data_IF_510961585632
#
_entry.id   IF_510961585632
#
_cell.length_a   1.000
_cell.length_b   1.000
_cell.length_c   1.000
_cell.angle_alpha   90.00
_cell.angle_beta   90.00
_cell.angle_gamma   90.00
#
_symmetry.space_group_name_H-M   'P 1'
#
loop_
_entity.id
_entity.type
_entity.pdbx_description
1 polymer ?
#
# COMPACT_ATOMS: atom_id res chain seq x y z
N UNK A 1 -47.50 23.67 62.61
CA UNK A 1 -47.83 24.37 61.60
C UNK A 1 -46.80 24.10 60.55
N UNK A 2 -46.70 23.04 59.31
CA UNK A 2 -46.13 23.25 57.87
C UNK A 2 -44.54 23.69 58.38
N UNK A 3 -44.16 21.85 57.90
CA UNK A 3 -42.56 21.62 57.87
C UNK A 3 -42.66 21.58 56.38
N UNK A 4 -41.61 22.72 56.27
CA UNK A 4 -41.36 22.42 54.17
C UNK A 4 -40.97 20.87 53.68
N UNK A 5 -41.32 20.62 53.05
CA UNK A 5 -40.73 19.39 52.31
C UNK A 5 -39.93 19.55 51.04
N UNK A 6 -38.86 19.36 51.59
CA UNK A 6 -37.19 19.09 50.29
C UNK A 6 -37.49 17.72 49.61
N UNK A 7 -37.62 18.35 48.75
CA UNK A 7 -37.46 17.84 46.97
C UNK A 7 -36.31 17.84 46.97
N UNK A 8 -35.69 16.34 47.36
CA UNK A 8 -34.77 15.65 46.34
C UNK A 8 -34.53 15.88 44.72
N UNK A 9 -34.07 16.76 44.47
CA UNK A 9 -33.80 16.19 43.01
C UNK A 9 -32.56 15.54 42.94
N UNK A 10 -33.15 14.12 42.83
CA UNK A 10 -31.92 12.89 41.75
C UNK A 10 -31.78 13.84 40.17
N UNK A 11 -30.62 14.71 40.49
CA UNK A 11 -29.49 14.56 39.08
C UNK A 11 -29.11 13.34 38.81
N UNK A 12 -30.13 12.69 37.65
CA UNK A 12 -29.91 11.70 37.01
C UNK A 12 -28.40 12.22 36.29
N UNK A 13 -27.48 11.60 36.05
CA UNK A 13 -25.64 12.17 35.59
C UNK A 13 -26.24 10.93 34.33
N UNK A 14 -26.51 12.01 33.16
CA UNK A 14 -26.73 11.47 31.80
C UNK A 14 -25.62 10.65 31.86
N UNK A 15 -25.16 9.50 31.91
CA UNK A 15 -24.31 8.94 30.80
C UNK A 15 -23.35 9.61 29.49
N UNK A 16 -22.46 10.53 29.56
CA UNK A 16 -22.78 10.97 28.52
C UNK A 16 -22.03 9.75 27.06
N UNK A 17 -23.08 9.63 26.68
CA UNK A 17 -21.88 8.38 25.65
C UNK A 17 -20.88 8.56 24.98
N UNK A 18 -20.04 8.00 25.19
CA UNK A 18 -18.58 8.35 24.31
C UNK A 18 -18.54 9.06 23.37
N UNK A 19 -17.52 9.70 22.49
CA UNK A 19 -17.01 9.40 21.35
C UNK A 19 -17.61 7.89 20.48
N UNK A 20 -18.72 7.96 19.82
CA UNK A 20 -18.66 6.63 18.80
C UNK A 20 -17.48 6.22 18.17
N UNK A 21 -16.97 4.93 18.60
CA UNK A 21 -15.62 4.62 18.73
C UNK A 21 -15.52 3.89 17.07
N UNK A 22 -14.94 4.13 15.91
CA UNK A 22 -15.24 3.89 14.31
C UNK A 22 -14.41 2.32 14.29
N UNK A 23 -15.44 1.34 14.34
CA UNK A 23 -15.20 0.00 14.15
C UNK A 23 -13.59 0.12 13.30
N UNK A 24 -12.95 -1.15 13.87
CA UNK A 24 -12.08 -1.98 12.85
C UNK A 24 -12.67 -2.31 11.31
N UNK A 25 -11.33 -1.65 10.57
CA UNK A 25 -12.01 -2.29 9.22
C UNK A 25 -10.63 -2.44 8.36
N UNK A 26 -11.04 -3.64 7.51
CA UNK A 26 -9.39 -4.04 6.48
C UNK A 26 -10.83 -4.19 5.05
N UNK A 27 -10.11 -3.20 4.18
CA UNK A 27 -10.29 -3.83 3.01
C UNK A 27 -9.50 -4.08 1.89
N UNK A 28 -9.67 -5.18 1.34
CA UNK A 28 -8.66 -6.22 0.35
C UNK A 28 -8.87 -5.57 -0.88
N UNK A 29 -7.68 -6.17 -1.72
CA UNK A 29 -8.11 -6.04 -3.37
C UNK A 29 -9.73 -6.39 -3.59
N UNK A 30 -10.00 -7.65 -2.86
CA UNK A 30 -11.88 -7.97 -3.21
C UNK A 30 -12.60 -6.68 -3.34
N UNK A 31 -12.47 -6.07 -2.05
CA UNK A 31 -13.56 -5.45 -1.90
C UNK A 31 -12.68 -4.05 -2.83
N UNK A 32 -12.09 -3.39 -3.19
CA UNK A 32 -12.04 -2.85 -4.83
C UNK A 32 -12.37 -3.18 -5.46
N UNK A 33 -12.44 -4.00 -5.93
CA UNK A 33 -12.55 -4.78 -6.83
C UNK A 33 -14.32 -4.77 -7.13
N UNK A 34 -15.10 -5.14 -5.99
CA UNK A 34 -16.40 -5.10 -6.03
C UNK A 34 -16.98 -3.77 -5.57
N UNK A 35 -16.47 -2.69 -5.25
CA UNK A 35 -16.83 -1.04 -5.15
C UNK A 35 -16.30 -0.55 -6.34
N UNK A 36 -15.68 -1.34 -7.82
CA UNK A 36 -15.22 -0.31 -8.85
C UNK A 36 -17.00 0.24 -9.10
N UNK A 37 -16.29 1.26 -9.51
CA UNK A 37 -17.63 2.65 -10.15
C UNK A 37 -18.55 2.87 -9.15
N UNK A 38 -18.36 2.66 -7.91
CA UNK A 38 -19.11 3.11 -6.92
C UNK A 38 -18.95 4.16 -5.90
N UNK A 39 -19.08 4.89 -5.31
CA UNK A 39 -18.65 6.01 -4.79
C UNK A 39 -18.61 5.68 -3.33
N UNK A 40 -17.36 5.22 -3.36
CA UNK A 40 -17.01 4.10 -1.94
C UNK A 40 -15.76 4.91 -1.38
N UNK A 41 -15.50 5.05 -0.68
CA UNK A 41 -14.26 5.68 0.36
C UNK A 41 -13.45 4.72 1.49
N UNK A 42 -12.27 4.19 1.16
CA UNK A 42 -10.83 3.55 1.06
C UNK A 42 -10.29 4.13 1.81
N UNK A 43 -10.77 4.86 2.98
CA UNK A 43 -9.81 5.78 4.06
C UNK A 43 -9.23 6.76 2.94
N UNK A 44 -10.14 7.02 2.03
CA UNK A 44 -9.04 8.72 1.43
C UNK A 44 -9.48 8.43 -0.36
N UNK A 45 -9.06 6.66 -0.15
CA UNK A 45 -8.85 6.46 -1.67
C UNK A 45 -10.59 5.76 -2.28
N UNK A 46 -10.91 6.45 -3.93
CA UNK A 46 -11.88 5.50 -4.01
C UNK A 46 -11.71 4.47 -4.87
N UNK A 47 -12.31 3.30 -5.19
CA UNK A 47 -12.22 2.08 -5.91
C UNK A 47 -11.24 2.40 -6.99
N UNK A 48 -11.68 3.11 -8.11
CA UNK A 48 -11.26 3.42 -9.07
C UNK A 48 -9.83 4.26 -8.88
N UNK A 49 -9.48 4.75 -8.00
CA UNK A 49 -7.51 4.93 -7.85
C UNK A 49 -6.72 3.37 -7.60
N UNK A 50 -7.56 3.19 -6.90
CA UNK A 50 -6.80 1.94 -6.25
C UNK A 50 -6.62 0.20 -6.95
N UNK A 51 -7.13 0.21 -8.75
CA UNK A 51 -6.67 -0.34 -9.73
C UNK A 51 -7.75 0.18 -10.62
N UNK A 52 -8.16 -0.40 -11.93
CA UNK A 52 -8.28 -0.11 -12.99
C UNK A 52 -8.72 -1.38 -13.80
N UNK A 53 -10.05 -1.87 -14.61
CA UNK A 53 -10.48 -2.47 -14.93
C UNK A 53 -10.04 -2.78 -16.72
N UNK A 54 -9.99 -3.84 -17.54
CA UNK A 54 -9.80 -3.74 -18.72
C UNK A 54 -10.29 -2.76 -19.23
N UNK A 55 -9.48 -2.32 -20.29
CA UNK A 55 -9.74 -1.07 -21.28
C UNK A 55 -9.78 0.24 -20.64
N UNK A 56 -9.98 0.34 -19.15
CA UNK A 56 -9.71 1.49 -18.82
C UNK A 56 -8.38 2.72 -18.92
N UNK A 57 -8.67 3.56 -18.63
CA UNK A 57 -6.96 4.22 -18.54
C UNK A 57 -6.15 4.41 -17.48
N UNK A 58 -5.03 4.09 -17.37
CA UNK A 58 -4.02 3.83 -16.25
C UNK A 58 -3.76 5.27 -15.92
N UNK A 59 -3.82 5.31 -14.61
CA UNK A 59 -3.51 6.70 -14.25
C UNK A 59 -1.99 7.22 -14.67
N UNK A 60 -1.39 8.49 -14.37
CA UNK A 60 -0.49 8.66 -14.43
C UNK A 60 0.26 8.61 -15.88
N UNK A 61 -0.39 7.70 -16.89
CA UNK A 61 0.02 7.28 -18.14
C UNK A 61 -0.76 7.88 -19.46
N UNK A 62 -0.63 8.88 -19.81
CA UNK A 62 -1.32 9.54 -21.20
C UNK A 62 -1.80 8.08 -22.14
N UNK A 63 -2.81 8.44 -22.42
CA UNK A 63 -3.10 7.57 -23.42
C UNK A 63 -2.88 5.79 -23.55
N UNK A 64 -2.96 5.12 -22.51
CA UNK A 64 -2.23 4.08 -21.91
C UNK A 64 -3.91 3.36 -21.25
N UNK A 65 -4.04 2.23 -21.98
CA UNK A 65 -5.35 1.50 -20.97
C UNK A 65 -4.71 0.25 -20.40
N UNK A 66 -5.39 -0.10 -19.52
CA UNK A 66 -5.19 -1.47 -18.64
C UNK A 66 -5.36 -2.53 -19.95
N UNK A 67 -4.39 -3.74 -19.82
CA UNK A 67 -4.81 -4.60 -20.56
C UNK A 67 -4.61 -6.00 -19.39
N UNK A 68 -5.03 -7.05 -19.90
CA UNK A 68 -4.75 -8.45 -19.79
C UNK A 68 -5.58 -9.18 -18.14
N UNK A 69 -6.73 -8.45 -18.25
CA UNK A 69 -7.77 -8.33 -16.86
C UNK A 69 -7.68 -6.93 -16.10
N UNK A 70 -8.45 -7.24 -14.50
CA UNK A 70 -8.33 -5.10 -13.69
C UNK A 70 -6.74 -5.85 -13.13
N UNK A 71 -6.45 -4.62 -12.89
CA UNK A 71 -4.68 -4.33 -12.51
C UNK A 71 -4.31 -3.32 -11.66
N UNK A 72 -3.94 -3.48 -10.18
CA UNK A 72 -3.38 -2.84 -9.08
C UNK A 72 -2.49 -1.51 -9.97
N UNK A 73 -3.48 -0.29 -9.80
CA UNK A 73 -2.72 0.89 -10.00
C UNK A 73 -1.48 1.48 -9.34
N UNK A 74 -0.43 1.67 -10.13
CA UNK A 74 1.12 1.90 -9.67
C UNK A 74 1.15 3.44 -9.36
N UNK A 75 1.17 3.63 -8.17
CA UNK A 75 1.29 4.68 -7.24
C UNK A 75 2.53 5.72 -7.36
N UNK A 76 3.08 7.00 -7.72
CA UNK A 76 4.42 7.44 -7.48
C UNK A 76 4.87 7.50 -6.59
N UNK A 77 5.90 7.25 -6.19
CA UNK A 77 6.57 7.32 -4.51
C UNK A 77 7.73 8.16 -4.66
N UNK A 78 8.54 8.17 -3.34
CA UNK A 78 9.50 8.86 -3.02
C UNK A 78 10.52 8.17 -1.80
N UNK A 79 11.69 7.68 -2.05
CA UNK A 79 12.44 7.31 -0.68
C UNK A 79 13.34 8.21 -1.19
N UNK A 80 13.79 8.67 0.13
CA UNK A 80 14.93 10.10 0.42
C UNK A 80 16.01 10.12 -0.86
N UNK A 81 14.68 11.29 -1.99
CA UNK A 81 15.08 11.51 -3.21
C UNK A 81 15.15 10.96 -4.08
N UNK A 82 15.13 9.25 -3.82
CA UNK A 82 14.76 8.33 -5.22
C UNK A 82 13.36 7.88 -5.59
N UNK A 83 12.98 8.23 -6.45
CA UNK A 83 11.89 7.62 -7.32
C UNK A 83 11.72 6.13 -6.86
N UNK A 84 10.07 5.80 -6.27
CA UNK A 84 10.18 4.27 -6.25
C UNK A 84 8.60 4.15 -6.49
N UNK A 85 7.99 3.01 -6.72
CA UNK A 85 7.00 2.19 -7.49
C UNK A 85 5.92 1.76 -6.57
N UNK A 86 4.73 2.16 -6.26
CA UNK A 86 4.36 0.69 -5.15
C UNK A 86 2.73 0.72 -5.66
N UNK A 87 2.63 -0.69 -4.68
CA UNK A 87 0.98 -0.54 -5.35
C UNK A 87 0.33 -0.81 -3.70
N UNK A 88 -0.72 -0.44 -3.72
CA UNK A 88 -1.76 -0.88 -2.38
C UNK A 88 -2.67 -1.50 -2.37
N UNK A 89 -2.28 -2.63 -2.02
CA UNK A 89 -3.29 -3.78 -1.71
C UNK A 89 -4.37 -4.35 -0.60
N UNK A 90 -3.97 -3.49 0.52
CA UNK A 90 -4.92 -3.47 1.73
C UNK A 90 -4.87 -2.20 2.70
N UNK A 91 -5.87 -2.03 2.97
CA UNK A 91 -6.49 -0.71 3.81
C UNK A 91 -6.92 -0.94 5.08
N UNK A 92 -6.16 -0.54 6.04
CA UNK A 92 -6.51 -1.20 7.51
C UNK A 92 -7.11 0.36 8.56
N UNK A 93 -8.36 0.41 8.46
CA UNK A 93 -8.77 1.53 9.43
C UNK A 93 -9.27 1.20 10.78
N UNK A 94 -8.84 2.36 11.77
CA UNK A 94 -9.03 2.07 13.27
C UNK A 94 -8.65 0.65 13.41
N UNK A 95 -7.54 -0.20 12.68
CA UNK A 95 -7.26 -1.38 12.90
C UNK A 95 -6.31 -1.67 14.17
N UNK A 96 -6.14 -2.67 15.26
CA UNK A 96 -4.90 -3.06 15.59
C UNK A 96 -3.91 -3.21 15.19
N UNK A 97 -2.38 -3.34 15.40
CA UNK A 97 -1.24 -3.57 14.82
C UNK A 97 -1.75 -5.40 14.48
N UNK A 98 -1.65 -5.12 13.20
CA UNK A 98 -1.87 -6.72 12.20
C UNK A 98 -0.91 -7.78 13.14
N UNK A 99 -1.62 -9.14 13.14
CA UNK A 99 -1.16 -9.80 13.17
C UNK A 99 -0.21 -10.81 12.40
N UNK A 100 0.37 -12.07 12.89
CA UNK A 100 1.43 -12.70 11.72
C UNK A 100 0.70 -14.15 12.62
N UNK A 101 0.32 -14.70 11.08
CA UNK A 101 -0.46 -16.02 11.02
C UNK A 101 0.71 -16.69 10.06
N UNK A 102 0.49 -18.26 10.90
CA UNK A 102 1.43 -18.94 9.95
C UNK A 102 1.24 -19.20 8.24
N UNK A 103 2.11 -19.40 7.63
CA UNK A 103 2.26 -19.90 6.49
C UNK A 103 3.07 -21.12 6.66
N UNK A 104 2.99 -22.11 5.54
CA UNK A 104 3.69 -23.48 5.73
C UNK A 104 3.75 -23.14 4.08
N UNK A 105 5.45 -23.80 4.10
CA UNK A 105 5.34 -23.98 2.05
C UNK A 105 6.20 -25.62 2.53
N UNK A 106 6.00 -26.19 1.59
CA UNK A 106 6.57 -27.53 1.59
C UNK A 106 7.18 -27.12 0.77
N UNK A 107 8.40 -28.02 1.08
CA UNK A 107 9.90 -28.05 0.59
C UNK A 107 9.48 -29.81 0.58
N UNK A 108 10.89 -30.28 -0.28
CA UNK A 108 11.44 -31.87 -0.66
C UNK A 108 12.41 -31.96 0.74
N UNK A 109 12.87 -33.23 0.77
CA UNK A 109 14.12 -33.22 1.42
C UNK A 109 15.22 -32.97 1.19
N UNK A 110 15.82 -32.38 0.33
CA UNK A 110 16.30 -31.22 -0.12
C UNK A 110 16.24 -30.14 -0.37
N UNK A 111 15.54 -29.47 0.49
CA UNK A 111 14.93 -28.27 0.51
C UNK A 111 15.16 -27.45 -0.59
N UNK A 112 14.26 -27.94 -1.83
CA UNK A 112 13.76 -27.95 -3.04
C UNK A 112 12.10 -27.88 -2.95
N UNK A 113 12.17 -26.77 -3.40
CA UNK A 113 10.09 -26.55 -3.85
C UNK A 113 10.04 -27.44 -4.89
N UNK A 114 8.91 -27.75 -4.46
CA UNK A 114 8.32 -29.12 -5.67
C UNK A 114 7.41 -28.88 -6.70
N UNK A 115 7.59 -28.71 -8.00
CA UNK A 115 6.50 -28.20 -8.62
C UNK A 115 5.34 -28.78 -8.66
N UNK A 116 4.35 -27.92 -8.77
CA UNK A 116 2.71 -28.13 -8.34
C UNK A 116 2.43 -27.87 -7.23
N UNK A 117 3.68 -28.31 -6.18
CA UNK A 117 2.87 -27.99 -4.17
C UNK A 117 2.96 -26.37 -4.12
N UNK A 118 1.96 -26.25 -3.51
CA UNK A 118 1.37 -25.10 -3.20
C UNK A 118 1.74 -24.84 -1.68
N UNK A 119 2.09 -23.22 -1.02
CA UNK A 119 1.66 -23.34 -0.02
C UNK A 119 0.68 -23.45 0.38
N UNK A 120 0.50 -23.36 1.74
CA UNK A 120 -0.96 -23.70 2.71
C UNK A 120 -0.87 -22.76 3.82
N UNK A 121 -2.63 -22.18 3.57
CA UNK A 121 -2.67 -20.86 4.51
C UNK A 121 -3.29 -21.33 5.96
N UNK A 122 -3.77 -21.06 6.91
CA UNK A 122 -4.85 -21.72 7.74
C UNK A 122 -6.11 -20.98 7.25
N UNK A 123 -5.60 -19.48 7.23
CA UNK A 123 -6.59 -18.66 7.09
C UNK A 123 -7.18 -17.90 5.64
N UNK A 124 -8.40 -17.85 5.47
CA UNK A 124 -8.82 -17.10 4.08
C UNK A 124 -9.25 -15.73 4.63
N UNK A 125 -9.78 -14.95 3.54
CA UNK A 125 -9.83 -13.72 3.28
C UNK A 125 -11.36 -13.35 4.19
N UNK A 126 -11.97 -14.45 4.73
CA UNK A 126 -13.71 -14.41 4.99
C UNK A 126 -13.48 -14.43 6.69
N UNK A 127 -12.21 -14.60 7.31
CA UNK A 127 -11.80 -15.01 8.40
C UNK A 127 -11.45 -13.51 8.85
N UNK A 128 -11.81 -12.96 10.28
CA UNK A 128 -11.69 -11.60 11.35
C UNK A 128 -10.07 -12.08 11.42
N UNK A 129 -9.34 -13.12 11.32
CA UNK A 129 -7.76 -13.26 11.53
C UNK A 129 -7.20 -13.19 10.49
N UNK A 130 -7.92 -12.90 9.31
CA UNK A 130 -7.02 -12.71 7.77
C UNK A 130 -5.84 -11.44 8.25
N UNK A 131 -4.90 -12.03 7.57
CA UNK A 131 -3.64 -10.98 7.34
C UNK A 131 -2.74 -11.26 6.48
N UNK A 132 -2.08 -10.17 5.80
CA UNK A 132 -1.30 -10.33 4.72
C UNK A 132 0.55 -10.73 4.93
N UNK A 133 0.42 -10.60 6.43
CA UNK A 133 1.46 -10.65 7.20
C UNK A 133 1.46 -12.05 7.72
N UNK A 134 2.84 -12.98 6.85
CA UNK A 134 2.89 -14.32 7.36
C UNK A 134 4.18 -15.24 8.04
N UNK A 135 4.21 -15.96 8.80
CA UNK A 135 5.30 -16.69 9.24
C UNK A 135 5.68 -17.67 8.23
N UNK A 136 6.45 -17.80 7.48
CA UNK A 136 7.23 -19.26 6.77
C UNK A 136 7.39 -20.17 7.83
N UNK A 137 6.46 -21.24 7.73
CA UNK A 137 7.16 -22.78 8.31
C UNK A 137 7.61 -23.57 6.95
N UNK A 138 8.98 -23.80 6.52
CA UNK A 138 8.96 -25.01 5.90
C UNK A 138 8.71 -26.46 6.62
N UNK A 139 8.34 -26.79 5.82
CA UNK A 139 7.73 -28.33 6.12
C UNK A 139 8.94 -29.36 5.32
N UNK A 140 9.81 -29.92 5.92
CA UNK A 140 10.22 -30.58 4.89
C UNK A 140 9.85 -32.16 5.09
N UNK A 141 8.92 -32.34 3.89
CA UNK A 141 8.14 -33.49 3.73
C UNK A 141 8.71 -34.96 2.54
N UNK A 142 9.52 -36.21 2.85
CA UNK A 142 9.80 -36.99 1.78
C UNK A 142 8.27 -37.15 1.21
N UNK A 143 8.75 -37.41 -0.34
CA UNK A 143 7.59 -38.05 -1.15
C UNK A 143 6.69 -37.02 -1.28
N UNK A 144 7.02 -35.54 -1.31
CA UNK A 144 5.99 -34.53 -1.66
C UNK A 144 5.25 -34.40 -2.58
N UNK A 145 3.90 -34.61 -3.04
CA UNK A 145 3.10 -34.67 -4.08
C UNK A 145 2.76 -33.16 -4.31
N UNK A 146 1.75 -32.82 -5.18
CA UNK A 146 0.73 -31.82 -5.33
C UNK A 146 -0.52 -31.82 -4.29
N UNK A 147 -0.67 -33.27 -3.76
CA UNK A 147 -1.95 -33.88 -3.30
C UNK A 147 -1.73 -33.97 -1.80
N UNK A 148 -0.35 -33.56 -1.29
CA UNK A 148 -0.06 -33.76 0.05
C UNK A 148 -0.53 -33.34 1.10
N UNK A 149 -0.64 -31.68 0.77
CA UNK A 149 -1.13 -30.79 1.77
C UNK A 149 -2.00 -29.58 0.83
N UNK A 150 -3.58 -29.50 1.09
CA UNK A 150 -4.64 -29.15 1.08
C UNK A 150 -5.26 -28.11 1.85
N UNK A 151 -4.87 -28.61 3.04
CA UNK A 151 -6.03 -28.10 3.94
C UNK A 151 -4.66 -28.00 5.24
N UNK A 152 -5.03 -26.98 6.57
CA UNK A 152 -4.66 -27.02 7.47
C UNK A 152 -4.15 -28.31 8.28
N UNK A 153 -5.45 -29.10 8.42
CA UNK A 153 -5.27 -29.96 9.20
C UNK A 153 -4.68 -31.42 8.54
N UNK A 154 -4.30 -31.39 6.97
CA UNK A 154 -3.20 -32.31 6.59
C UNK A 154 -1.89 -31.85 7.13
N UNK A 155 -1.31 -30.27 7.25
CA UNK A 155 -0.29 -30.49 7.76
C UNK A 155 -0.45 -30.27 9.15
N UNK A 156 -1.29 -30.20 9.80
CA UNK A 156 -1.25 -30.35 11.34
C UNK A 156 -1.51 -31.82 11.92
N UNK A 157 -1.98 -32.51 10.67
CA UNK A 157 -2.16 -34.47 11.40
C UNK A 157 -0.84 -34.95 10.87
N UNK A 158 -0.21 -34.60 10.30
CA UNK A 158 0.86 -35.22 9.43
C UNK A 158 1.83 -35.28 10.82
N UNK A 159 2.57 -36.77 10.40
CA UNK A 159 3.51 -36.91 11.69
C UNK A 159 4.57 -37.37 11.05
N UNK A 160 6.06 -36.88 12.08
CA UNK A 160 7.35 -37.10 11.62
C UNK A 160 8.27 -36.11 10.36
N UNK A 161 7.27 -35.02 10.12
CA UNK A 161 8.00 -33.92 9.25
C UNK A 161 8.29 -33.43 10.25
N UNK A 162 9.83 -32.45 9.61
CA UNK A 162 10.77 -31.53 9.72
C UNK A 162 9.90 -30.08 9.72
N UNK A 163 10.10 -29.35 10.79
CA UNK A 163 9.56 -27.86 10.39
C UNK A 163 10.33 -27.18 10.95
N UNK A 164 10.67 -26.18 9.65
CA UNK A 164 11.67 -25.12 10.20
C UNK A 164 11.10 -23.60 10.17
N UNK A 165 11.79 -22.71 11.19
CA UNK A 165 11.03 -21.68 10.86
C UNK A 165 11.48 -20.90 10.06
N UNK A 166 10.73 -19.96 8.86
CA UNK A 166 11.34 -19.31 7.75
C UNK A 166 11.31 -17.74 8.53
N UNK A 167 11.39 -16.94 7.10
CA UNK A 167 11.10 -15.26 7.56
C UNK A 167 9.71 -14.93 7.13
N UNK A 168 9.63 -13.50 7.61
CA UNK A 168 7.89 -13.43 7.89
C UNK A 168 7.79 -12.88 6.15
N UNK A 169 6.64 -12.98 5.45
CA UNK A 169 6.27 -12.80 4.42
C UNK A 169 5.45 -11.84 3.81
N UNK A 170 5.18 -11.78 2.71
CA UNK A 170 4.07 -10.62 2.94
C UNK A 170 3.49 -10.98 1.51
N UNK A 171 2.04 -11.46 2.27
CA UNK A 171 1.79 -12.33 0.89
C UNK A 171 0.10 -12.06 0.90
N UNK A 172 -0.05 -11.02 0.13
CA UNK A 172 -1.46 -10.42 0.19
C UNK A 172 -2.42 -11.46 -0.71
N UNK A 173 -3.71 -12.00 -0.23
CA UNK A 173 -4.51 -12.91 -1.21
C UNK A 173 -5.37 -11.14 -2.39
N UNK A 174 -5.53 -12.00 -3.28
CA UNK A 174 -6.21 -11.05 -4.49
C UNK A 174 -7.19 -12.09 -5.47
N UNK A 175 -8.33 -11.45 -5.97
CA UNK A 175 -9.06 -11.94 -6.96
C UNK A 175 -8.31 -12.71 -7.97
N UNK A 176 -9.13 -13.38 -8.30
CA UNK A 176 -8.43 -14.54 -9.85
C UNK A 176 -8.11 -13.25 -10.90
N UNK A 177 -7.08 -13.46 -11.39
CA UNK A 177 -6.82 -13.05 -12.63
C UNK A 177 -6.59 -11.20 -12.34
N UNK A 178 -6.54 -10.87 -11.16
CA UNK A 178 -6.48 -9.66 -11.05
C UNK A 178 -4.52 -8.93 -11.16
N UNK A 179 -4.21 -8.36 -11.99
CA UNK A 179 -2.41 -8.20 -12.09
C UNK A 179 -2.29 -6.92 -11.72
N UNK A 180 -1.17 -5.93 -12.09
CA UNK A 180 -0.87 -4.84 -12.03
C UNK A 180 -1.30 -4.07 -13.16
N UNK A 181 -1.22 -2.80 -13.19
CA UNK A 181 -1.22 -1.96 -13.98
C UNK A 181 -0.25 -1.87 -14.75
N UNK A 182 -1.03 -2.47 -16.35
CA UNK A 182 -0.45 -2.81 -17.34
C UNK A 182 -1.20 -2.53 -18.59
N UNK A 183 -0.28 -2.07 -20.00
CA UNK A 183 -0.48 -1.48 -21.05
C UNK A 183 -0.38 -2.50 -21.90
N UNK A 184 0.36 -3.92 -21.94
CA UNK A 184 0.60 -4.43 -22.76
C UNK A 184 2.11 -4.45 -22.99
N UNK A 185 2.92 -3.03 -22.24
CA UNK A 185 4.57 -2.98 -22.61
C UNK A 185 5.54 -3.24 -21.36
N UNK A 186 4.78 -3.65 -20.44
CA UNK A 186 5.12 -4.24 -18.88
C UNK A 186 4.87 -3.59 -17.93
N UNK A 187 5.28 -3.41 -17.20
CA UNK A 187 5.09 -2.51 -15.73
C UNK A 187 5.95 -1.73 -15.90
N UNK A 188 5.81 -0.54 -15.79
CA UNK A 188 6.56 0.94 -15.71
C UNK A 188 5.90 1.86 -14.41
N UNK A 189 7.12 2.20 -14.22
CA UNK A 189 7.04 3.83 -13.16
C UNK A 189 6.31 4.76 -13.70
N UNK A 190 5.14 5.50 -12.86
CA UNK A 190 4.64 6.39 -13.59
C UNK A 190 5.17 7.82 -13.55
N UNK A 191 6.19 7.92 -12.98
CA UNK A 191 6.87 9.14 -13.49
C UNK A 191 8.22 9.12 -14.22
N UNK A 192 9.11 7.95 -14.31
CA UNK A 192 9.53 8.19 -15.03
C UNK A 192 9.66 7.10 -16.51
N UNK A 193 8.36 6.52 -16.46
CA UNK A 193 8.07 5.58 -17.52
C UNK A 193 9.24 4.11 -17.53
N UNK A 194 9.95 4.19 -16.31
CA UNK A 194 11.01 2.75 -16.89
C UNK A 194 10.34 1.95 -16.73
N UNK A 195 10.87 0.42 -16.85
CA UNK A 195 10.63 -0.53 -16.07
C UNK A 195 10.63 -0.15 -14.89
N UNK A 196 9.61 -1.41 -14.46
CA UNK A 196 9.62 -1.96 -12.84
C UNK A 196 8.77 -3.47 -12.40
N UNK A 197 9.49 -3.91 -11.82
CA UNK A 197 9.39 -5.16 -11.16
C UNK A 197 9.09 -5.16 -9.63
N UNK A 198 7.95 -6.20 -9.66
CA UNK A 198 7.58 -6.65 -8.06
C UNK A 198 8.53 -7.37 -7.58
N UNK A 199 9.20 -8.13 -8.44
CA UNK A 199 10.42 -9.37 -8.08
C UNK A 199 9.46 -10.71 -8.34
N UNK A 200 8.26 -10.86 -8.14
CA UNK A 200 7.68 -11.92 -7.69
C UNK A 200 5.81 -11.60 -8.82
N UNK A 201 5.57 -11.99 -9.79
CA UNK A 201 3.90 -12.42 -10.08
C UNK A 201 2.79 -13.38 -9.35
N UNK A 202 2.00 -13.20 -9.37
CA UNK A 202 0.48 -13.81 -8.78
C UNK A 202 0.73 -15.44 -8.37
N UNK A 203 1.14 -15.87 -7.33
CA UNK A 203 0.82 -17.31 -6.92
C UNK A 203 -0.30 -17.86 -6.67
N UNK A 204 -0.29 -19.02 -6.52
CA UNK A 204 -1.14 -20.06 -5.98
C UNK A 204 -1.08 -20.23 -4.67
N UNK A 205 -2.21 -20.84 -3.50
CA UNK A 205 -2.28 -20.84 -2.36
C UNK A 205 -3.45 -22.53 -1.66
N UNK A 206 -3.53 -22.53 -1.39
CA UNK A 206 -4.47 -23.72 -0.23
C UNK A 206 -4.65 -23.37 0.83
N UNK A 207 -5.87 -22.74 0.55
CA UNK A 207 -7.07 -22.18 2.01
C UNK A 207 -8.07 -23.10 2.05
N UNK A 208 -8.12 -23.77 3.41
CA UNK A 208 -9.56 -24.69 3.39
C UNK A 208 -9.84 -25.81 2.52
N UNK A 209 -8.83 -26.58 1.63
CA UNK A 209 -9.21 -27.40 0.44
C UNK A 209 -9.49 -26.43 -0.86
N UNK A 210 -9.38 -25.16 -1.00
CA UNK A 210 -9.41 -24.20 -1.94
C UNK A 210 -8.62 -23.36 -2.84
N UNK A 211 -7.65 -23.42 -4.11
CA UNK A 211 -7.05 -23.04 -4.11
C UNK A 211 -7.27 -21.30 -4.48
N UNK A 212 -6.42 -20.33 -4.01
CA UNK A 212 -6.59 -18.78 -3.85
C UNK A 212 -5.18 -18.47 -4.54
N UNK A 213 -5.46 -17.58 -5.29
CA UNK A 213 -4.77 -16.35 -5.76
C UNK A 213 -4.08 -15.43 -4.36
N UNK A 214 -2.36 -15.14 -4.54
CA UNK A 214 -1.87 -14.22 -3.99
C UNK A 214 -0.72 -13.69 -4.54
N UNK A 215 -0.32 -12.25 -4.22
CA UNK A 215 1.18 -11.82 -4.41
C UNK A 215 2.49 -12.33 -3.43
N UNK A 216 3.08 -12.79 -3.74
CA UNK A 216 4.03 -13.35 -2.91
C UNK A 216 5.44 -11.89 -2.92
N UNK A 217 5.08 -10.54 -1.93
CA UNK A 217 6.15 -9.82 -2.15
C UNK A 217 7.30 -10.35 -1.35
N UNK A 218 7.52 -11.43 -0.65
CA UNK A 218 8.83 -12.09 -0.24
C UNK A 218 9.37 -11.14 1.30
N UNK A 219 10.31 -11.47 1.93
CA UNK A 219 10.55 -11.13 3.20
C UNK A 219 10.70 -9.26 3.02
N UNK A 220 9.72 -8.50 2.87
CA UNK A 220 9.57 -7.26 2.52
C UNK A 220 8.96 -6.45 3.65
N UNK A 221 9.35 -6.91 4.80
CA UNK A 221 8.52 -6.53 6.41
C UNK A 221 9.29 -6.68 7.29
N UNK A 222 9.50 -5.54 8.08
CA UNK A 222 9.97 -5.54 9.29
C UNK A 222 9.04 -5.46 10.34
N UNK A 223 10.12 -7.18 11.07
CA UNK A 223 9.17 -7.01 12.36
C UNK A 223 10.29 -8.01 13.29
N UNK A 224 9.70 -8.14 14.92
CA UNK A 224 10.37 -8.76 15.59
C UNK A 224 9.61 -10.48 15.83
N UNK A 225 9.62 -11.21 15.91
CA UNK A 225 9.38 -12.56 16.57
C UNK A 225 7.53 -12.33 15.11
N UNK A 226 6.79 -12.69 16.39
CA UNK A 226 5.18 -12.35 15.45
C UNK A 226 4.47 -10.79 15.50
N UNK A 227 5.60 -9.81 15.73
CA UNK A 227 4.86 -8.61 15.47
C UNK A 227 5.46 -8.02 14.05
N UNK A 228 4.86 -7.31 13.37
CA UNK A 228 4.92 -6.45 12.29
C UNK A 228 5.29 -4.64 12.89
N UNK A 229 6.17 -3.92 12.20
CA UNK A 229 6.48 -2.68 12.68
C UNK A 229 6.16 -1.86 11.73
N UNK A 230 5.04 -0.70 11.47
CA UNK A 230 4.45 0.40 10.65
C UNK A 230 5.61 1.36 10.66
N UNK A 231 5.71 1.58 9.51
CA UNK A 231 6.67 3.21 9.79
C UNK A 231 5.83 4.30 8.44
N UNK A 232 6.29 5.10 8.92
CA UNK A 232 5.50 5.99 8.17
C UNK A 232 5.68 6.50 7.02
N UNK A 233 4.09 6.41 6.18
CA UNK A 233 4.11 7.12 4.83
C UNK A 233 3.04 8.29 4.74
N UNK A 234 4.16 9.08 4.21
CA UNK A 234 3.49 10.59 3.95
C UNK A 234 2.66 10.74 2.51
N UNK A 235 1.51 11.17 3.08
CA UNK A 235 0.67 11.38 1.52
C UNK A 235 0.23 12.93 1.39
N UNK A 236 0.29 13.88 0.40
CA UNK A 236 -0.26 14.87 0.24
C UNK A 236 -2.06 15.07 0.10
N UNK A 237 -2.40 15.94 0.95
CA UNK A 237 -3.79 16.24 1.13
C UNK A 237 -3.88 17.70 0.79
N UNK A 238 -5.23 17.96 0.34
CA UNK A 238 -5.84 19.87 0.52
C UNK A 238 -5.93 19.78 1.86
N UNK A 239 -5.55 20.91 2.92
CA UNK A 239 -6.05 21.40 3.72
C UNK A 239 -7.33 21.12 4.41
N UNK A 240 -8.14 21.61 3.83
CA UNK A 240 -9.76 20.94 4.54
C UNK A 240 -10.11 19.79 3.36
N UNK A 241 -9.08 19.35 2.75
CA UNK A 241 -9.85 17.39 2.65
C UNK A 241 -8.92 16.30 3.55
N UNK A 242 -9.57 15.05 3.55
CA UNK A 242 -9.01 14.26 3.78
C UNK A 242 -8.39 12.94 2.00
N UNK A 243 -8.62 13.00 1.04
CA UNK A 243 -8.66 12.39 -0.54
C UNK A 243 -7.22 13.03 -0.53
N UNK A 244 -6.29 12.17 -0.32
CA UNK A 244 -4.69 11.96 -0.82
C UNK A 244 -4.75 12.46 -2.44
N UNK A 245 -3.68 13.91 -2.49
CA UNK A 245 -3.72 14.60 -3.75
C UNK A 245 -2.53 13.21 -5.09
N UNK A 246 -3.08 13.43 -6.24
CA UNK A 246 -1.98 12.55 -7.14
C UNK A 246 -1.08 13.62 -7.50
N UNK A 247 -0.22 12.99 -6.00
CA UNK A 247 1.58 13.47 -5.76
C UNK A 247 2.59 12.22 -5.25
N UNK A 248 4.00 12.66 -5.83
CA UNK A 248 4.43 11.50 -5.35
C UNK A 248 4.49 11.32 -3.87
N UNK A 249 3.97 10.41 -2.91
CA UNK A 249 3.75 10.09 -1.24
C UNK A 249 5.29 10.00 -0.96
N UNK A 250 6.05 9.69 -0.16
CA UNK A 250 6.79 10.03 0.36
C UNK A 250 7.06 8.65 1.13
N UNK A 251 7.94 7.52 1.02
CA UNK A 251 7.91 6.22 1.53
C UNK A 251 9.34 6.34 2.72
N UNK A 252 9.10 5.34 3.31
CA UNK A 252 10.21 5.11 4.28
C UNK A 252 11.77 5.33 3.33
N UNK A 253 12.56 5.44 4.24
CA UNK A 253 13.84 4.90 3.34
C UNK A 253 14.30 3.54 3.16
N UNK A 254 13.62 2.87 4.00
CA UNK A 254 13.97 1.67 3.13
C UNK A 254 12.54 0.56 2.74
N UNK A 255 11.30 1.17 1.35
CA UNK A 255 10.89 1.33 1.23
C UNK A 255 10.37 -0.67 0.94
N UNK A 256 11.38 -1.07 0.61
CA UNK A 256 11.11 -2.91 0.79
C UNK A 256 10.99 -3.63 1.61
N UNK A 257 11.81 -2.80 2.51
CA UNK A 257 11.78 -3.74 3.70
C UNK A 257 10.24 -2.91 4.78
N UNK A 258 9.87 -2.24 4.50
CA UNK A 258 8.60 -1.62 5.06
C UNK A 258 7.08 -1.85 4.38
N UNK A 259 6.53 -3.04 4.31
CA UNK A 259 5.16 -3.52 3.57
C UNK A 259 3.93 -2.69 3.94
N UNK A 260 4.32 -2.80 5.43
CA UNK A 260 3.13 -2.36 6.69
C UNK A 260 3.86 -0.88 6.73
N UNK A 261 2.39 -0.03 6.41
CA UNK A 261 3.09 1.62 6.92
C UNK A 261 1.47 2.36 7.17
N UNK A 262 1.79 3.75 8.20
CA UNK A 262 0.94 4.61 9.02
C UNK A 262 0.76 5.70 7.60
N UNK A 263 -0.38 5.77 7.69
CA UNK A 263 -0.55 7.01 6.45
C UNK A 263 -0.23 8.19 7.66
N UNK A 264 0.28 9.13 7.47
CA UNK A 264 0.35 10.27 7.59
C UNK A 264 -0.13 11.78 6.52
N UNK A 265 -0.93 12.44 6.76
CA UNK A 265 -1.16 13.28 6.20
C UNK A 265 -0.43 14.41 5.90
N UNK A 266 -0.09 14.86 5.02
CA UNK A 266 0.50 16.24 4.69
C UNK A 266 -0.18 17.31 3.88
N UNK A 267 -0.78 17.97 4.55
CA UNK A 267 -1.56 19.56 4.17
C UNK A 267 -0.59 19.90 3.34
N UNK A 268 -0.67 20.13 1.80
CA UNK A 268 0.01 20.59 0.99
C UNK A 268 0.35 22.26 1.71
N UNK A 269 1.82 22.33 1.70
CA UNK A 269 2.25 23.52 2.95
C UNK A 269 1.96 24.76 1.71
N UNK A 270 1.70 26.03 2.50
CA UNK A 270 1.34 27.46 1.76
C UNK A 270 2.91 27.54 0.91
N UNK A 271 2.58 28.23 -0.41
CA UNK A 271 3.67 28.44 -0.95
C UNK A 271 4.98 27.14 -1.19
N UNK A 272 4.45 25.97 -1.25
CA UNK A 272 4.62 24.94 -1.86
C UNK A 272 4.05 24.29 -3.23
N UNK A 273 4.90 24.33 -4.17
CA UNK A 273 4.55 23.21 -5.44
C UNK A 273 4.94 22.03 -6.27
N UNK A 274 3.56 21.51 -7.14
CA UNK A 274 4.15 20.32 -7.10
C UNK A 274 5.49 20.32 -8.60
N UNK A 275 5.95 19.63 -8.94
CA UNK A 275 6.91 19.93 -10.39
C UNK A 275 6.29 18.89 -11.01
N UNK A 276 6.08 19.67 -12.16
CA UNK A 276 5.35 18.63 -13.18
C UNK A 276 5.88 19.19 -14.57
N UNK A 277 6.63 17.96 -15.27
CA UNK A 277 7.08 18.40 -16.96
C UNK A 277 6.60 19.06 -17.78
N UNK A 278 7.01 20.10 -18.44
CA UNK A 278 5.63 20.51 -19.91
C UNK A 278 4.99 19.34 -20.82
N UNK A 279 6.33 18.56 -20.83
CA UNK A 279 6.04 17.40 -21.72
C UNK A 279 4.49 16.17 -21.02
N UNK A 280 4.33 16.71 -19.87
CA UNK A 280 3.28 15.48 -18.95
C UNK A 280 2.27 16.90 -18.73
N UNK A 281 1.34 17.06 -19.64
CA UNK A 281 0.26 17.72 -19.36
C UNK A 281 -0.85 16.88 -18.52
N UNK A 282 -0.71 15.71 -19.05
CA UNK A 282 -1.75 15.21 -18.36
C UNK A 282 -1.61 14.70 -16.88
N UNK A 283 -0.42 15.09 -16.21
CA UNK A 283 0.04 14.77 -14.74
C UNK A 283 -0.11 16.68 -14.14
N UNK A 284 -0.75 17.26 -14.86
CA UNK A 284 -0.63 17.95 -14.51
C UNK A 284 -2.58 18.74 -14.46
N UNK A 285 -3.56 18.00 -15.37
CA UNK A 285 -4.86 17.84 -15.53
C UNK A 285 -5.28 17.28 -14.74
N UNK A 286 -4.57 16.32 -13.93
CA UNK A 286 -4.58 14.93 -12.96
C UNK A 286 -4.64 16.17 -11.54
N UNK A 287 -3.44 17.38 -10.80
CA UNK A 287 -3.35 18.02 -10.47
C UNK A 287 -4.90 18.60 -10.19
N UNK A 288 -4.91 19.58 -11.11
CA UNK A 288 -6.10 20.68 -11.74
C UNK A 288 -7.35 20.04 -11.02
N UNK A 289 -7.76 18.69 -11.63
CA UNK A 289 -9.15 18.05 -11.17
C UNK A 289 -9.19 17.95 -9.83
N UNK A 290 -7.74 17.93 -9.34
CA UNK A 290 -7.78 17.96 -7.56
C UNK A 290 -7.85 19.37 -6.82
N UNK A 291 -8.04 20.45 -7.78
CA UNK A 291 -7.68 21.99 -7.70
C UNK A 291 -6.15 22.20 -6.75
N UNK A 292 -4.87 21.44 -7.36
CA UNK A 292 -3.91 21.55 -6.78
C UNK A 292 -3.38 22.37 -8.98
N UNK A 293 -3.12 23.58 -8.32
CA UNK A 293 -2.11 23.97 -9.78
C UNK A 293 -0.69 23.94 -9.24
N UNK A 294 -0.39 23.04 -10.66
CA UNK A 294 1.05 23.71 -10.67
C UNK A 294 1.46 24.26 -12.25
N UNK A 295 3.25 24.92 -11.37
CA UNK A 295 3.62 26.09 -12.17
C UNK A 295 3.83 25.65 -13.43
N UNK A 296 3.39 26.61 -14.37
CA UNK A 296 4.48 26.27 -15.88
C UNK A 296 5.76 26.60 -15.43
N UNK A 297 6.47 25.41 -16.46
CA UNK A 297 7.88 25.04 -16.35
C UNK A 297 8.90 25.07 -17.45
N UNK A 298 9.81 25.96 -17.74
CA UNK A 298 10.57 25.38 -19.33
C UNK A 298 10.84 23.82 -19.97
N UNK A 299 10.59 23.91 -20.85
CA UNK A 299 10.68 22.52 -21.71
C UNK A 299 12.17 22.20 -21.24
N UNK A 300 13.26 22.79 -21.29
CA UNK A 300 14.68 22.71 -21.18
C UNK A 300 14.46 21.42 -19.77
N UNK A 301 13.44 21.73 -18.78
CA UNK A 301 13.51 20.87 -17.64
C UNK A 301 12.99 19.48 -17.63
N UNK A 302 12.15 18.85 -19.32
CA UNK A 302 11.67 17.75 -19.38
C UNK A 302 12.77 16.47 -19.20
N UNK A 303 14.02 16.89 -19.27
CA UNK A 303 14.67 15.64 -18.99
C UNK A 303 14.83 15.07 -17.24
N UNK A 304 14.12 15.59 -16.55
CA UNK A 304 14.08 15.43 -15.40
C UNK A 304 12.59 14.81 -14.75
N UNK A 305 12.32 14.14 -15.53
CA UNK A 305 10.76 12.92 -15.24
C UNK A 305 10.93 12.31 -13.75
N UNK A 306 11.84 12.45 -13.85
CA UNK A 306 11.68 11.48 -11.97
C UNK A 306 11.80 12.04 -10.88
N UNK A 307 11.69 13.71 -10.82
CA UNK A 307 10.79 14.70 -10.03
C UNK A 307 9.61 14.83 -10.38
N UNK A 308 8.67 14.24 -11.13
CA UNK A 308 7.80 14.83 -11.39
C UNK A 308 6.65 14.95 -10.98
N UNK A 309 5.39 15.35 -9.88
CA UNK A 309 4.93 15.00 -8.53
C UNK A 309 5.58 15.33 -7.46
N UNK A 310 7.11 15.35 -7.20
CA UNK A 310 7.06 16.13 -6.18
C UNK A 310 6.93 17.75 -5.55
N UNK A 311 7.31 17.60 -4.49
CA UNK A 311 6.78 18.92 -4.07
C UNK A 311 7.76 19.77 -3.44
N UNK A 312 8.30 20.51 -3.71
CA UNK A 312 9.28 22.15 -3.57
C UNK A 312 8.75 22.98 -2.52
N UNK A 313 9.21 23.18 -1.57
CA UNK A 313 8.71 24.56 -0.65
C UNK A 313 9.00 26.05 -1.21
N UNK A 314 9.94 25.96 -2.18
CA UNK A 314 10.45 27.20 -3.03
C UNK A 314 10.26 27.03 -4.62
N UNK A 315 9.27 26.92 -4.96
CA UNK A 315 8.79 26.55 -6.40
C UNK A 315 9.33 27.66 -7.60
N UNK A 316 10.15 28.68 -7.19
CA UNK A 316 10.75 29.89 -8.08
C UNK A 316 12.25 28.91 -8.60
N UNK A 317 12.77 27.98 -7.78
CA UNK A 317 13.65 26.82 -7.80
C UNK A 317 13.17 25.89 -9.78
N UNK A 318 12.16 26.14 -10.05
CA UNK A 318 11.79 25.60 -10.90
C UNK A 318 12.03 26.52 -12.25
N UNK A 319 12.86 27.64 -12.39
CA UNK A 319 13.60 28.60 -12.77
C UNK A 319 15.01 28.34 -12.86
N UNK A 320 15.71 28.01 -11.74
CA UNK A 320 17.01 28.00 -11.21
C UNK A 320 17.53 27.09 -12.71
N UNK A 321 19.19 27.75 -12.91
CA UNK A 321 19.86 27.23 -13.63
C UNK A 321 20.40 25.86 -13.32
N UNK A 322 20.24 25.51 -11.82
CA UNK A 322 20.81 24.20 -10.99
C UNK A 322 19.71 23.35 -10.75
N UNK A 323 18.39 23.67 -11.00
CA UNK A 323 17.35 22.56 -10.85
C UNK A 323 18.14 21.02 -11.21
N UNK A 324 17.80 20.03 -10.34
CA UNK A 324 16.87 20.08 -9.09
C UNK A 324 17.61 20.65 -7.83
N UNK A 325 18.98 20.64 -8.19
CA UNK A 325 19.80 20.71 -6.95
C UNK A 325 19.50 22.43 -6.19
N UNK A 326 18.37 23.25 -6.36
CA UNK A 326 18.40 24.65 -5.41
C UNK A 326 16.78 24.41 -5.52
N UNK A 327 16.21 23.64 -5.28
CA UNK A 327 14.97 22.79 -4.56
C UNK A 327 14.79 22.39 -3.04
N UNK A 328 14.28 22.93 -2.44
CA UNK A 328 13.78 22.44 -1.08
C UNK A 328 12.17 21.57 -1.33
N UNK A 329 13.44 20.48 -1.26
CA UNK A 329 12.00 18.95 -1.92
C UNK A 329 11.22 18.32 -0.63
N UNK A 330 10.13 17.89 -0.70
CA UNK A 330 10.37 17.18 0.47
C UNK A 330 9.43 15.84 0.00
N UNK A 331 11.04 15.55 -0.19
CA UNK A 331 10.85 13.97 -1.04
C UNK A 331 11.57 12.97 0.05
N UNK A 332 11.50 13.21 1.29
CA UNK A 332 12.43 11.93 2.34
C UNK A 332 12.20 12.41 3.46
N UNK A 333 11.48 10.88 4.49
CA UNK A 333 10.78 11.00 5.73
C UNK A 333 11.75 12.18 6.52
N UNK A 334 12.93 12.13 6.30
CA UNK A 334 13.71 13.54 7.40
C UNK A 334 13.50 14.89 6.87
N UNK A 335 12.90 15.08 5.77
CA UNK A 335 12.96 16.25 5.48
C UNK A 335 11.35 17.24 6.40
N UNK A 336 10.27 15.79 5.70
CA UNK A 336 8.89 16.00 6.47
C UNK A 336 9.20 16.38 8.25
N UNK A 337 9.57 15.06 8.53
CA UNK A 337 9.51 15.30 9.63
C UNK A 337 10.23 16.65 10.61
N UNK A 338 10.45 17.58 9.76
CA UNK A 338 11.03 19.03 10.03
C UNK A 338 10.09 19.98 10.05
N UNK A 339 9.14 19.31 9.45
CA UNK A 339 7.51 20.12 9.29
C UNK A 339 6.79 20.69 10.49
N UNK A 340 6.09 21.49 10.97
CA UNK A 340 5.34 21.67 12.67
C UNK A 340 4.53 20.37 12.70
N UNK A 341 4.33 20.09 13.91
CA UNK A 341 3.01 18.87 14.17
C UNK A 341 1.71 19.37 13.58
N UNK A 342 1.30 20.58 13.33
CA UNK A 342 -0.08 21.00 12.78
C UNK A 342 0.43 20.48 11.11
N UNK A 343 1.64 20.57 10.39
CA UNK A 343 1.24 20.27 9.17
C UNK A 343 1.31 18.64 8.84
N UNK A 344 1.53 17.77 10.00
CA UNK A 344 1.31 16.29 9.60
C UNK A 344 -0.12 15.78 10.44
N UNK A 345 -0.56 15.39 9.96
CA UNK A 345 -1.92 14.17 10.77
C UNK A 345 -2.06 13.37 10.21
N UNK A 346 -1.39 11.94 11.58
CA UNK A 346 -1.39 11.15 11.63
C UNK A 346 -3.35 10.39 11.60
N UNK A 347 -3.30 9.57 10.91
CA UNK A 347 -4.69 9.25 10.56
C UNK A 347 -4.38 7.68 11.20
N UNK A 348 -5.82 6.88 11.84
CA UNK A 348 -5.64 5.68 12.29
C UNK A 348 -5.76 4.70 10.90
N UNK A 349 -5.14 4.93 10.18
CA UNK A 349 -5.25 4.03 8.61
C UNK A 349 -3.78 3.75 8.46
N UNK A 350 -4.13 2.27 8.60
CA UNK A 350 -2.29 1.89 7.50
C UNK A 350 -3.05 1.32 6.44
N UNK A 351 -1.45 0.84 5.62
CA UNK A 351 -1.69 0.43 4.22
C UNK A 351 -0.69 -0.86 4.37
N UNK A 352 -1.26 -1.68 3.24
CA UNK A 352 -0.06 -3.03 2.81
C UNK A 352 0.56 -2.84 1.57
N UNK A 353 1.32 -2.27 1.26
CA UNK A 353 2.02 -1.61 -0.05
C UNK A 353 2.86 -2.42 -0.62
N UNK A 354 2.95 -3.23 -2.14
CA UNK A 354 4.00 -3.80 -2.63
C UNK A 354 4.44 -3.01 -3.61
N UNK A 355 6.16 -2.71 -3.09
CA UNK A 355 6.86 -1.94 -3.77
C UNK A 355 7.71 -2.22 -5.12
N UNK A 356 7.19 -1.58 -6.43
CA UNK A 356 8.43 -2.19 -7.37
C UNK A 356 9.43 -1.47 -7.50
N UNK A 357 10.54 -2.26 -7.92
CA UNK A 357 11.96 -1.75 -8.23
C UNK A 357 12.74 -1.58 -9.82
N UNK A 358 13.23 -0.42 -10.41
CA UNK A 358 13.67 -0.12 -11.38
C UNK A 358 14.67 -2.19 -11.57
N UNK A 359 14.92 -2.36 -12.96
CA UNK A 359 15.60 -3.62 -12.93
C UNK A 359 17.02 -3.22 -12.56
N UNK A 360 17.39 -2.08 -12.84
CA UNK A 360 18.65 -1.77 -12.36
C UNK A 360 19.64 -1.43 -10.69
N UNK A 361 18.57 -1.89 -10.33
CA UNK A 361 18.29 -1.25 -8.44
C UNK A 361 17.97 -2.89 -7.72
N UNK A 362 17.66 -4.10 -8.75
CA UNK A 362 17.95 -5.52 -8.21
C UNK A 362 19.21 -5.99 -7.71
N UNK A 363 19.17 -5.93 -6.56
CA UNK A 363 20.38 -6.61 -5.65
C UNK A 363 21.17 -8.23 -6.60
#
# INVERSE_FOLDING_TARGET
MRLPAAVLALSLSACTAGPEVTPARLWTTREFLTAHGQAYDFGGWSPDELLKLEGEPLAFRDGALQTGGPGLTFFPGVADGAPVTFVITEIWANHPQPWVEPVWAPFDENQQAVDGVQNVFPVGLDSTFYTPFWRAEFLLTPGLTPDTYRDARDVLGAEGIERRLGPLLVCPFVPEGLGFGDDGTGWRDPLTLGEVSLSSGPRKGWVDGALVDYYDFGPRVRGEGDAVFAADFYVFVKRDGDRPLPLAAVLPSEPLLNALVNRVDVPLPEGAAPFVPEARPELRALLEARGVTAPVVPASLNRFTAYALRVAMNPSCFEAADFPASCDWLDSAARLRRLRPDQLMARPVQLTLGVAIPPEVSP
#
